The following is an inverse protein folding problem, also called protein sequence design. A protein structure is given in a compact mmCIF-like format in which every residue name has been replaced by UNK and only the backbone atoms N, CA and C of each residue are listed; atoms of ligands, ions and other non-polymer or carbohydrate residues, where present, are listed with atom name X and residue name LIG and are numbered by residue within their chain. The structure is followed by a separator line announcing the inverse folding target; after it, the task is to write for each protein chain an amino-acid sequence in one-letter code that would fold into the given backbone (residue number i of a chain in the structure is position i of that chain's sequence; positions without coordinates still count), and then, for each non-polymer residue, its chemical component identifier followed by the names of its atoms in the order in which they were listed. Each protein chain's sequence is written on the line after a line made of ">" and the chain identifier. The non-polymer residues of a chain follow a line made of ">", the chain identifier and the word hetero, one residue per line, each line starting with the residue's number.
data_IF_802317749601
#
_entry.id   IF_802317749601
#
_cell.length_a   1.000
_cell.length_b   1.000
_cell.length_c   1.000
_cell.angle_alpha   90.00
_cell.angle_beta   90.00
_cell.angle_gamma   90.00
#
_symmetry.space_group_name_H-M   'P 1'
#
loop_
_entity.id
_entity.type
_entity.pdbx_description
1 polymer ?
#
# COMPACT_ATOMS: atom_id res chain seq x y z
N UNK A 1 1.80 -2.93 1.72
CA UNK A 1 2.66 -2.51 0.18
C UNK A 1 2.28 -3.64 -0.48
N UNK A 2 1.68 -3.67 -1.81
CA UNK A 2 1.72 -4.78 -2.91
C UNK A 2 2.87 -4.87 -3.26
N UNK A 3 3.96 -5.47 -3.33
CA UNK A 3 5.32 -5.52 -3.73
C UNK A 3 4.60 -6.17 -5.62
N UNK A 4 4.44 -5.18 -6.30
CA UNK A 4 4.14 -6.17 -8.05
C UNK A 4 5.49 -6.69 -8.24
N UNK A 5 6.44 -6.52 -7.87
CA UNK A 5 7.80 -6.83 -8.69
C UNK A 5 7.48 -8.09 -8.76
N UNK A 6 8.42 -9.03 -9.65
CA UNK A 6 8.52 -10.56 -9.20
C UNK A 6 9.93 -10.76 -9.86
N UNK A 7 10.71 -11.36 -9.50
CA UNK A 7 11.99 -12.53 -10.12
C UNK A 7 12.26 -13.83 -9.68
N UNK A 8 12.31 -14.64 -10.84
CA UNK A 8 12.30 -15.85 -10.75
C UNK A 8 13.73 -16.02 -11.11
N UNK A 9 14.35 -16.72 -10.22
CA UNK A 9 15.78 -17.44 -10.40
C UNK A 9 15.78 -18.72 -10.32
N UNK A 10 16.96 -18.99 -10.79
CA UNK A 10 17.70 -20.43 -11.15
C UNK A 10 19.05 -20.24 -10.63
N UNK A 11 19.43 -20.93 -9.64
CA UNK A 11 20.37 -21.11 -8.47
C UNK A 11 20.57 -19.69 -8.54
N UNK A 12 21.97 -18.91 -9.25
CA UNK A 12 22.15 -17.42 -8.73
C UNK A 12 21.94 -16.60 -10.31
N UNK A 13 21.22 -17.37 -11.19
CA UNK A 13 20.81 -16.42 -12.39
C UNK A 13 19.29 -15.68 -12.45
N UNK A 14 19.17 -14.48 -12.77
CA UNK A 14 17.68 -13.99 -12.61
C UNK A 14 17.53 -14.52 -13.87
N UNK A 15 16.19 -15.41 -14.26
CA UNK A 15 15.48 -16.10 -15.43
C UNK A 15 14.42 -14.79 -15.68
N UNK A 16 13.73 -14.28 -15.10
CA UNK A 16 12.78 -13.42 -15.26
C UNK A 16 12.12 -12.47 -14.13
N UNK A 17 12.31 -11.11 -14.86
CA UNK A 17 12.05 -9.91 -13.60
C UNK A 17 10.65 -9.24 -14.75
N UNK A 18 9.62 -9.21 -13.60
CA UNK A 18 8.85 -8.34 -14.27
C UNK A 18 7.81 -7.26 -13.04
N UNK A 19 6.72 -6.94 -13.90
CA UNK A 19 5.99 -6.15 -13.03
C UNK A 19 4.38 -7.19 -12.78
N UNK A 20 3.75 -7.72 -12.11
CA UNK A 20 2.80 -8.86 -12.28
C UNK A 20 1.58 -7.63 -12.11
N UNK A 21 0.03 -7.26 -12.43
CA UNK A 21 -1.09 -7.12 -12.79
C UNK A 21 -1.82 -6.92 -11.33
N UNK A 22 -1.83 -6.18 -10.42
CA UNK A 22 -2.51 -5.76 -9.19
C UNK A 22 -4.11 -5.77 -9.56
N UNK A 23 -5.09 -6.34 -9.12
CA UNK A 23 -6.85 -6.15 -9.03
C UNK A 23 -6.76 -5.31 -7.80
N UNK A 24 -7.99 -3.92 -8.13
CA UNK A 24 -8.72 -3.27 -7.24
C UNK A 24 -8.63 -4.26 -5.79
N UNK A 25 -8.85 -5.60 -5.73
CA UNK A 25 -9.32 -6.21 -4.89
C UNK A 25 -8.19 -6.49 -3.65
N UNK A 26 -7.01 -6.76 -4.42
CA UNK A 26 -5.66 -6.56 -3.68
C UNK A 26 -5.41 -5.58 -2.91
N UNK A 27 -5.70 -4.26 -3.78
CA UNK A 27 -5.24 -2.63 -2.90
C UNK A 27 -6.04 -2.24 -2.44
N UNK A 28 -7.58 -2.66 -1.71
CA UNK A 28 -8.25 -2.45 -1.34
C UNK A 28 -8.14 -3.33 0.06
N UNK A 29 -7.81 -4.87 -0.07
CA UNK A 29 -7.36 -5.63 0.88
C UNK A 29 -6.01 -5.26 2.01
N UNK A 30 -5.03 -4.88 0.91
CA UNK A 30 -3.52 -4.28 1.62
C UNK A 30 -3.86 -2.79 2.53
N UNK A 31 -5.03 -1.67 1.61
CA UNK A 31 -5.41 -1.07 2.68
C UNK A 31 -6.22 -1.08 3.57
N UNK A 32 -7.10 -1.81 3.68
CA UNK A 32 -7.75 -1.75 4.53
C UNK A 32 -6.82 -2.47 6.40
N UNK A 33 -5.83 -3.52 5.49
CA UNK A 33 -4.64 -4.34 6.77
C UNK A 33 -3.54 -2.90 7.06
N UNK A 34 -3.38 -2.03 5.98
CA UNK A 34 -3.00 -0.71 7.00
C UNK A 34 -3.52 0.29 7.72
N UNK A 35 -4.73 0.10 7.29
CA UNK A 35 -5.36 1.08 8.11
C UNK A 35 -6.12 0.49 9.71
N UNK A 36 -6.10 -0.85 9.19
CA UNK A 36 -6.35 -1.69 11.11
C UNK A 36 -5.09 -1.53 11.56
N UNK A 37 -3.84 -1.71 11.13
CA UNK A 37 -2.34 -2.21 11.86
C UNK A 37 -2.05 -0.55 12.37
N UNK A 38 -2.65 0.56 11.89
CA UNK A 38 -2.41 2.00 12.40
C UNK A 38 -3.50 2.39 13.30
N UNK A 39 -4.66 1.47 12.95
CA UNK A 39 -5.83 1.85 14.27
C UNK A 39 -5.73 2.29 15.62
N UNK A 40 -4.93 1.64 16.55
CA UNK A 40 -4.18 1.58 17.60
C UNK A 40 -3.90 2.88 17.67
N UNK A 41 -3.48 3.68 17.08
CA UNK A 41 -3.17 5.05 16.94
C UNK A 41 -4.35 5.98 17.06
N UNK A 42 -5.34 6.01 16.60
CA UNK A 42 -6.79 6.68 16.78
C UNK A 42 -7.92 6.34 17.79
N UNK A 43 -7.14 5.45 19.26
CA UNK A 43 -7.61 5.72 20.37
C UNK A 43 -7.92 6.93 21.30
N UNK A 44 -8.68 6.81 22.10
CA UNK A 44 -9.36 8.39 22.47
C UNK A 44 -7.97 8.66 23.44
N UNK A 45 -7.40 7.95 23.92
CA UNK A 45 -6.40 7.93 25.36
C UNK A 45 -5.13 8.94 24.39
N UNK A 46 -5.05 8.66 23.04
CA UNK A 46 -3.90 9.29 21.79
C UNK A 46 -4.04 10.24 20.92
N UNK A 47 -3.48 10.94 20.82
CA UNK A 47 -4.05 12.65 19.55
C UNK A 47 -3.25 12.00 18.40
N UNK A 48 -3.29 11.55 17.71
CA UNK A 48 -2.98 10.91 16.35
C UNK A 48 -2.38 12.45 15.89
N UNK A 49 -0.50 12.10 15.36
CA UNK A 49 -0.10 13.39 14.60
C UNK A 49 -0.74 13.26 13.34
N UNK A 50 -0.59 14.77 12.64
CA UNK A 50 -1.32 15.01 11.57
C UNK A 50 -0.48 14.21 10.45
N UNK A 51 0.74 13.84 10.38
CA UNK A 51 1.34 12.92 9.11
C UNK A 51 0.60 11.43 9.42
N UNK A 52 0.15 11.03 10.32
CA UNK A 52 -0.83 9.90 10.47
C UNK A 52 -1.95 9.95 10.08
N UNK A 53 -2.73 11.32 10.41
CA UNK A 53 -3.57 11.47 9.67
C UNK A 53 -3.88 11.45 7.94
N UNK A 54 -3.25 12.11 7.32
CA UNK A 54 -2.75 12.32 5.75
C UNK A 54 -2.09 11.26 5.34
N UNK A 55 -1.67 10.41 5.89
CA UNK A 55 -1.38 8.88 5.63
C UNK A 55 -2.70 8.40 5.17
N UNK A 56 -3.37 8.25 6.86
CA UNK A 56 -4.35 7.58 6.66
C UNK A 56 -5.81 8.01 5.68
N UNK A 57 -5.69 9.67 5.26
CA UNK A 57 -6.25 9.63 4.50
C UNK A 57 -5.96 9.45 3.19
N UNK A 58 -4.39 9.77 2.92
CA UNK A 58 -4.05 9.30 0.86
C UNK A 58 -3.92 8.04 0.90
N UNK A 59 -3.90 6.66 2.14
CA UNK A 59 -4.54 5.34 1.65
C UNK A 59 -5.61 5.41 1.64
N UNK A 60 -7.23 6.04 2.08
CA UNK A 60 -8.32 6.40 1.46
C UNK A 60 -9.05 6.73 -0.29
N UNK A 61 -7.82 7.71 -0.64
CA UNK A 61 -7.94 8.24 -1.83
C UNK A 61 -7.89 7.53 -2.70
N UNK A 62 -6.67 6.54 -2.30
CA UNK A 62 -6.07 5.59 -3.50
C UNK A 62 -6.93 5.23 -4.80
N UNK A 63 -8.22 4.80 -3.94
CA UNK A 63 -8.99 4.68 -5.32
C UNK A 63 -10.14 5.83 -6.40
N UNK A 64 -9.42 6.97 -6.14
CA UNK A 64 -10.21 8.10 -6.54
C UNK A 64 -8.96 8.51 -6.81
N UNK A 65 -8.11 9.05 -6.82
CA UNK A 65 -6.96 9.60 -7.36
C UNK A 65 -5.96 8.65 -8.57
N UNK A 66 -6.24 7.65 -8.50
CA UNK A 66 -5.99 6.50 -9.77
C UNK A 66 -7.11 5.56 -10.27
N UNK A 67 -6.90 6.12 -11.41
CA UNK A 67 -7.84 5.36 -12.42
C UNK A 67 -8.15 3.76 -12.48
N UNK A 68 -6.26 3.24 -12.27
CA UNK A 68 -5.76 1.92 -12.41
C UNK A 68 -5.24 1.28 -11.34
N UNK A 69 -6.05 -0.25 -10.68
CA UNK A 69 -5.15 -0.61 -9.29
C UNK A 69 -3.59 -0.63 -9.59
N UNK A 70 -2.72 -0.87 -10.48
CA UNK A 70 -1.80 -0.80 -10.72
C UNK A 70 -1.16 0.64 -10.43
N UNK A 71 -1.54 1.94 -11.20
CA UNK A 71 -1.42 2.87 -10.49
C UNK A 71 -1.30 3.25 -8.96
N UNK A 72 -2.73 2.99 -8.90
CA UNK A 72 -2.69 3.34 -7.03
C UNK A 72 -1.60 2.32 -6.37
N UNK A 73 -1.45 0.97 -6.54
CA UNK A 73 -0.24 0.54 -6.15
C UNK A 73 1.26 0.89 -5.64
N UNK A 74 1.58 1.34 -7.19
CA UNK A 74 2.61 2.68 -7.29
C UNK A 74 2.77 3.94 -6.68
N UNK A 75 1.84 4.61 -6.71
CA UNK A 75 1.69 5.62 -5.96
C UNK A 75 1.08 5.43 -4.12
N UNK A 76 1.67 4.27 -4.04
CA UNK A 76 1.42 4.04 -2.31
C UNK A 76 2.21 4.94 -1.57
N UNK A 77 1.59 5.55 -0.35
CA UNK A 77 1.80 6.32 0.83
C UNK A 77 2.82 5.53 1.89
N UNK A 78 4.14 6.26 2.03
CA UNK A 78 4.73 5.91 2.91
C UNK A 78 4.46 6.14 4.63
N UNK A 79 4.41 5.57 5.12
CA UNK A 79 4.07 5.80 6.14
C UNK A 79 5.08 6.25 7.24
N UNK A 80 4.85 7.25 7.75
CA UNK A 80 5.63 8.49 8.71
C UNK A 80 6.08 7.90 9.99
N UNK A 81 7.33 8.27 10.24
CA UNK A 81 8.39 8.12 11.26
C UNK A 81 7.87 8.30 12.64
#
# INVERSE_FOLDING_TARGET
>A
MVNRSYRIYDGPVIIEEGMHDVTWREVRRDRDQELEDTDWRAVKDRTMSQAWKDYRTALRDLPQDHEDANSACDAWPQPPE
#
